data_IF_054139328607
#
_entry.id   IF_054139328607
#
_cell.length_a   1.000
_cell.length_b   1.000
_cell.length_c   1.000
_cell.angle_alpha   90.00
_cell.angle_beta   90.00
_cell.angle_gamma   90.00
#
_symmetry.space_group_name_H-M   'P 1'
#
loop_
_entity.id
_entity.type
_entity.pdbx_description
1 polymer ?
#
# COMPACT_ATOMS: atom_id res chain seq x y z
N UNK A 1 46.71 -35.08 -20.00
CA UNK A 1 46.35 -34.32 -19.88
C UNK A 1 44.85 -34.45 -20.36
N UNK A 2 44.28 -35.36 -19.57
CA UNK A 2 42.39 -35.38 -20.07
C UNK A 2 41.38 -36.17 -18.58
N UNK A 3 41.41 -35.13 -17.97
CA UNK A 3 41.07 -35.36 -16.65
C UNK A 3 39.59 -33.78 -16.26
N UNK A 4 39.69 -32.95 -16.85
CA UNK A 4 38.70 -31.69 -16.36
C UNK A 4 37.69 -31.66 -17.34
N UNK A 5 37.34 -32.31 -18.61
CA UNK A 5 36.22 -32.96 -19.10
C UNK A 5 34.62 -33.35 -18.34
N UNK A 6 34.58 -33.61 -17.00
CA UNK A 6 33.63 -34.01 -16.30
C UNK A 6 33.15 -33.19 -15.74
N UNK A 7 34.25 -32.46 -15.58
CA UNK A 7 33.23 -31.19 -14.36
C UNK A 7 33.15 -29.65 -15.02
N UNK A 8 33.16 -29.61 -16.43
CA UNK A 8 32.48 -28.95 -17.50
C UNK A 8 31.18 -28.74 -17.87
N UNK A 9 30.13 -29.45 -17.46
CA UNK A 9 29.26 -29.81 -17.75
C UNK A 9 28.05 -29.26 -16.59
N UNK A 10 28.37 -29.95 -15.08
CA UNK A 10 28.57 -29.37 -13.88
C UNK A 10 28.54 -28.12 -13.33
N UNK A 11 29.74 -27.52 -14.17
CA UNK A 11 29.92 -25.68 -13.72
C UNK A 11 28.91 -25.00 -14.61
N UNK A 12 28.80 -25.23 -16.13
CA UNK A 12 27.90 -24.45 -16.62
C UNK A 12 26.50 -24.73 -16.73
N UNK A 13 25.89 -26.12 -15.83
CA UNK A 13 24.52 -26.17 -15.38
C UNK A 13 24.84 -24.86 -14.02
N UNK A 14 25.55 -25.25 -13.31
CA UNK A 14 25.57 -23.90 -12.00
C UNK A 14 26.03 -22.56 -12.23
N UNK A 15 26.68 -22.28 -13.27
CA UNK A 15 26.47 -20.90 -13.91
C UNK A 15 25.09 -20.60 -14.44
N UNK A 16 24.45 -21.18 -15.37
CA UNK A 16 23.07 -21.50 -16.10
C UNK A 16 21.82 -21.12 -14.82
N UNK A 17 22.05 -22.02 -13.55
CA UNK A 17 21.25 -21.53 -12.56
C UNK A 17 21.29 -20.28 -11.83
N UNK A 18 22.77 -19.58 -11.60
CA UNK A 18 23.26 -18.87 -11.25
C UNK A 18 22.68 -17.11 -12.23
N UNK A 19 22.61 -17.56 -13.16
CA UNK A 19 21.82 -16.42 -14.22
C UNK A 19 20.67 -16.60 -14.19
N UNK A 20 20.00 -17.30 -14.04
CA UNK A 20 18.44 -17.50 -13.82
C UNK A 20 17.81 -17.11 -12.58
N UNK A 21 18.96 -17.31 -11.36
CA UNK A 21 18.53 -16.66 -10.08
C UNK A 21 18.81 -15.33 -10.32
N UNK A 22 19.59 -14.60 -10.79
CA UNK A 22 20.33 -13.29 -10.76
C UNK A 22 19.20 -12.71 -12.18
N UNK A 23 18.72 -13.08 -12.88
CA UNK A 23 17.74 -12.69 -13.93
C UNK A 23 16.74 -12.70 -13.24
N UNK A 24 16.23 -13.58 -12.01
CA UNK A 24 14.96 -13.44 -11.50
C UNK A 24 14.86 -12.53 -10.58
N UNK A 25 16.27 -12.27 -10.07
CA UNK A 25 16.60 -11.40 -9.09
C UNK A 25 16.30 -10.19 -9.51
N UNK A 26 17.23 -9.33 -10.33
CA UNK A 26 16.85 -8.31 -11.29
C UNK A 26 15.60 -7.81 -11.71
N UNK A 27 14.67 -8.64 -12.40
CA UNK A 27 13.70 -8.41 -13.00
C UNK A 27 12.46 -8.21 -11.96
N UNK A 28 12.81 -8.90 -10.75
CA UNK A 28 11.99 -8.51 -9.11
C UNK A 28 12.34 -6.93 -8.67
N UNK A 29 13.58 -6.64 -9.08
CA UNK A 29 14.10 -5.58 -8.36
C UNK A 29 13.75 -4.31 -9.63
N UNK A 30 13.59 -4.68 -10.48
CA UNK A 30 13.37 -3.32 -11.40
C UNK A 30 11.53 -3.23 -11.27
N UNK A 31 11.29 -4.48 -11.48
CA UNK A 31 9.34 -3.90 -10.71
C UNK A 31 8.88 -3.30 -9.70
N UNK A 32 10.04 -3.26 -9.17
CA UNK A 32 9.79 -2.54 -7.25
C UNK A 32 9.93 -1.06 -7.84
N UNK A 33 10.86 -0.67 -8.83
CA UNK A 33 11.54 0.66 -9.47
C UNK A 33 10.41 1.24 -9.96
N UNK A 34 9.42 0.70 -11.01
CA UNK A 34 8.98 1.51 -12.22
C UNK A 34 7.42 1.64 -11.92
N UNK A 35 7.15 1.48 -10.66
CA UNK A 35 5.69 1.96 -10.26
C UNK A 35 5.35 3.39 -9.99
N UNK A 36 3.92 3.71 -10.46
CA UNK A 36 3.28 5.10 -10.58
C UNK A 36 4.03 5.76 -9.20
N UNK A 37 3.66 4.76 -7.73
CA UNK A 37 4.17 5.16 -6.69
C UNK A 37 5.77 5.31 -6.26
N UNK A 38 6.52 4.92 -7.16
CA UNK A 38 8.06 4.87 -6.97
C UNK A 38 8.71 6.47 -7.57
N UNK A 39 8.46 7.35 -8.31
CA UNK A 39 8.98 8.65 -8.93
C UNK A 39 7.59 9.84 -8.46
N UNK A 40 8.19 10.98 -7.56
CA UNK A 40 7.20 12.13 -7.78
C UNK A 40 5.85 11.61 -7.16
N UNK A 41 5.46 11.22 -6.54
CA UNK A 41 3.88 10.99 -5.77
C UNK A 41 4.32 11.98 -5.04
N UNK A 42 3.05 13.29 -4.83
CA UNK A 42 2.86 13.47 -3.24
C UNK A 42 1.85 13.07 -2.42
N UNK A 43 1.64 12.46 -1.62
CA UNK A 43 0.60 12.33 -0.35
C UNK A 43 0.45 13.59 0.70
N UNK A 44 -0.39 13.83 0.64
CA UNK A 44 -0.35 15.30 1.32
C UNK A 44 -1.24 14.96 2.61
N UNK A 45 -0.47 15.17 3.71
CA UNK A 45 -1.53 14.80 4.86
C UNK A 45 -2.39 16.12 5.00
N UNK A 46 -3.96 15.96 5.67
CA UNK A 46 -4.88 16.68 5.20
C UNK A 46 -4.89 17.16 7.24
N UNK A 47 -4.82 19.16 6.87
CA UNK A 47 -5.05 19.65 8.52
C UNK A 47 -6.22 18.76 8.84
N UNK A 48 -6.52 19.34 10.00
CA UNK A 48 -7.78 19.12 10.91
C UNK A 48 -9.26 20.19 10.38
N UNK A 49 -8.66 20.84 10.06
CA UNK A 49 -9.47 22.30 9.47
C UNK A 49 -9.82 21.55 7.68
N UNK A 50 -9.19 20.79 6.67
CA UNK A 50 -9.72 20.12 5.66
C UNK A 50 -10.19 19.37 5.90
N UNK A 51 -9.89 17.94 7.11
CA UNK A 51 -10.92 17.26 7.20
C UNK A 51 -12.36 17.15 7.87
N UNK A 52 -12.47 18.50 8.74
CA UNK A 52 -13.95 19.09 8.97
C UNK A 52 -14.43 19.90 7.80
N UNK A 53 -13.98 20.17 6.66
CA UNK A 53 -14.44 20.39 5.25
C UNK A 53 -14.67 19.16 4.45
N UNK A 54 -14.44 18.27 4.39
CA UNK A 54 -14.65 16.61 3.96
C UNK A 54 -15.80 16.19 4.72
N UNK A 55 -16.31 16.26 6.13
CA UNK A 55 -17.30 15.95 7.05
C UNK A 55 -18.32 16.96 6.11
N UNK A 56 -18.12 18.16 5.16
CA UNK A 56 -19.55 18.89 4.87
C UNK A 56 -19.43 18.60 3.49
N UNK A 57 -19.00 18.13 2.58
CA UNK A 57 -19.07 18.07 1.46
C UNK A 57 -20.38 16.85 1.02
N UNK A 58 -21.14 16.86 0.34
CA UNK A 58 -22.65 16.05 0.50
C UNK A 58 -22.21 14.78 -0.54
N UNK A 59 -20.98 14.90 -1.42
CA UNK A 59 -20.64 13.82 -2.25
C UNK A 59 -20.23 13.13 -2.29
N UNK A 60 -19.85 12.20 -0.90
CA UNK A 60 -18.64 10.95 -0.87
C UNK A 60 -19.06 9.97 -1.52
N UNK A 61 -18.01 9.18 -1.64
CA UNK A 61 -18.12 7.80 -1.85
C UNK A 61 -17.45 6.99 -0.98
N UNK A 62 -18.10 6.09 -0.12
CA UNK A 62 -17.67 4.98 0.75
C UNK A 62 -17.02 3.55 0.34
N UNK A 63 -15.86 3.39 0.55
CA UNK A 63 -15.65 1.95 0.11
C UNK A 63 -15.52 0.97 1.45
N UNK A 64 -16.11 0.06 2.01
CA UNK A 64 -16.29 -0.91 3.25
C UNK A 64 -14.21 -1.64 2.95
N UNK A 65 -13.61 -1.85 3.61
CA UNK A 65 -12.17 -2.58 3.82
C UNK A 65 -12.77 -3.63 4.37
N UNK A 66 -12.02 -4.91 3.91
CA UNK A 66 -11.81 -6.47 3.64
C UNK A 66 -11.23 -6.27 4.91
N UNK A 67 -11.49 -7.04 6.07
CA UNK A 67 -10.76 -7.25 7.12
C UNK A 67 -10.15 -8.53 7.44
N UNK A 68 -9.17 -9.08 7.50
CA UNK A 68 -7.91 -9.86 7.94
C UNK A 68 -8.95 -10.95 8.91
N UNK A 69 -8.98 -10.13 10.20
CA UNK A 69 -9.15 -10.81 11.47
C UNK A 69 -10.54 -10.18 11.81
N UNK A 70 -11.34 -11.50 12.61
CA UNK A 70 -13.08 -10.93 12.85
C UNK A 70 -13.01 -9.46 13.29
N UNK A 71 -12.11 -8.52 14.60
CA UNK A 71 -12.03 -8.01 15.33
C UNK A 71 -11.85 -6.79 14.77
N UNK A 72 -11.91 -6.45 13.63
CA UNK A 72 -11.14 -5.32 12.81
C UNK A 72 -12.13 -5.04 11.65
N UNK A 73 -12.39 -3.39 12.07
CA UNK A 73 -13.28 -3.07 10.37
C UNK A 73 -12.92 -1.99 10.16
N UNK A 74 -13.31 -0.81 8.76
CA UNK A 74 -12.96 0.15 8.59
C UNK A 74 -13.64 0.27 7.44
N UNK A 75 -14.00 1.40 6.86
CA UNK A 75 -14.07 2.11 5.75
C UNK A 75 -13.24 3.08 5.52
N UNK A 76 -12.94 3.45 4.32
CA UNK A 76 -12.32 4.39 3.07
C UNK A 76 -13.63 5.49 2.99
N UNK A 77 -13.78 6.80 3.08
CA UNK A 77 -14.59 7.85 2.45
C UNK A 77 -14.08 8.72 1.95
N UNK A 78 -14.25 8.93 0.64
CA UNK A 78 -13.25 9.47 -1.07
C UNK A 78 -14.20 9.89 -1.61
N UNK A 79 -13.59 11.32 -1.80
CA UNK A 79 -14.14 12.49 -2.66
C UNK A 79 -13.28 12.40 -4.30
N UNK A 80 -13.43 12.68 -5.10
CA UNK A 80 -13.13 12.82 -6.74
C UNK A 80 -12.98 14.08 -6.95
N UNK A 81 -12.18 15.16 -6.72
CA UNK A 81 -12.68 16.41 -7.36
C UNK A 81 -11.35 17.38 -7.92
N UNK A 82 -11.28 17.87 -8.87
CA UNK A 82 -10.37 18.58 -9.44
C UNK A 82 -8.93 17.78 -10.02
N UNK A 83 -9.20 16.58 -10.20
CA UNK A 83 -8.21 15.65 -10.32
C UNK A 83 -7.38 15.18 -9.26
N UNK A 84 -7.82 15.42 -8.10
CA UNK A 84 -7.38 14.91 -6.72
C UNK A 84 -8.28 14.07 -6.16
N UNK A 85 -7.87 12.96 -5.61
CA UNK A 85 -8.61 11.64 -4.83
C UNK A 85 -7.98 12.55 -3.69
N UNK A 86 -9.16 12.70 -2.92
CA UNK A 86 -9.37 13.33 -1.05
C UNK A 86 -9.72 12.13 -0.31
N UNK A 87 -9.37 11.24 0.84
CA UNK A 87 -9.65 10.37 1.58
C UNK A 87 -9.69 10.26 3.04
N UNK A 88 -10.32 9.62 3.58
CA UNK A 88 -10.23 9.53 4.94
C UNK A 88 -10.78 7.87 5.37
N UNK A 89 -9.58 7.45 6.39
CA UNK A 89 -9.74 5.99 6.77
C UNK A 89 -9.94 6.01 7.95
N UNK A 90 -11.14 5.29 8.59
CA UNK A 90 -11.92 5.44 9.62
C UNK A 90 -11.69 3.43 10.20
N UNK A 91 -11.05 3.47 10.98
CA UNK A 91 -10.67 1.82 11.32
C UNK A 91 -11.22 1.79 12.72
N UNK A 92 -11.44 0.52 13.45
CA UNK A 92 -11.36 -0.23 14.60
C UNK A 92 -10.52 -1.44 14.55
N UNK A 93 -9.58 -1.01 15.25
CA UNK A 93 -8.56 -1.95 15.47
C UNK A 93 -7.99 -1.75 16.81
N UNK A 94 -7.24 -3.02 17.54
CA UNK A 94 -7.25 -3.54 18.55
C UNK A 94 -6.45 -2.56 19.24
N UNK A 95 -6.91 -1.69 20.92
CA UNK A 95 -6.24 -1.22 21.39
C UNK A 95 -5.11 -1.88 21.86
N UNK A 96 -3.64 -1.87 21.41
CA UNK A 96 -2.17 -1.93 21.99
C UNK A 96 -1.84 -0.60 22.25
N UNK A 97 -1.16 -0.26 23.62
CA UNK A 97 -0.16 0.91 23.78
C UNK A 97 0.49 1.29 23.17
N UNK A 98 1.79 0.07 22.55
CA UNK A 98 2.58 0.19 21.65
C UNK A 98 2.23 -0.16 20.30
N UNK A 99 1.41 -0.52 19.80
CA UNK A 99 0.99 -0.32 18.48
C UNK A 99 0.41 0.96 17.70
N UNK A 100 1.34 1.20 16.30
CA UNK A 100 1.46 2.33 15.68
C UNK A 100 0.23 1.64 14.40
N UNK A 101 -0.65 1.98 13.72
CA UNK A 101 -1.31 1.73 12.64
C UNK A 101 -1.40 2.46 11.50
N UNK A 102 -0.92 2.00 10.14
CA UNK A 102 -0.48 3.12 8.89
C UNK A 102 -1.31 2.48 7.84
N UNK A 103 -1.32 3.53 7.28
CA UNK A 103 -1.72 3.71 6.03
C UNK A 103 -1.14 2.95 4.67
N UNK A 104 -1.55 2.52 3.86
CA UNK A 104 -0.20 2.62 2.89
C UNK A 104 -1.02 2.44 1.58
N UNK A 105 -0.83 2.84 0.32
CA UNK A 105 -1.18 3.20 -0.87
C UNK A 105 -0.31 1.87 -1.79
N UNK A 106 -1.08 1.35 -2.34
CA UNK A 106 -0.20 0.15 -2.79
C UNK A 106 -1.13 0.02 -4.05
N UNK A 107 -0.23 -0.41 -5.61
CA UNK A 107 -1.00 -0.51 -6.90
C UNK A 107 -1.59 -1.82 -7.21
N UNK A 108 -2.69 -2.28 -7.50
CA UNK A 108 -3.16 -2.91 -7.75
C UNK A 108 -2.84 -4.39 -7.66
N UNK A 109 -2.05 -4.38 -8.97
CA UNK A 109 -1.13 -5.63 -9.69
C UNK A 109 0.11 -5.45 -9.07
N UNK A 110 0.64 -4.66 -8.41
CA UNK A 110 2.30 -4.52 -7.43
C UNK A 110 1.98 -4.77 -6.21
N UNK A 111 3.21 -5.12 -5.59
CA UNK A 111 3.05 -5.26 -4.49
C UNK A 111 4.08 -3.63 -4.09
N UNK A 112 4.47 -2.84 -5.35
CA UNK A 112 4.67 -1.70 -4.63
C UNK A 112 3.89 -0.48 -3.68
N UNK A 113 4.30 -0.65 -2.65
CA UNK A 113 3.49 -0.05 -1.51
C UNK A 113 4.71 1.77 -1.05
N UNK A 114 3.81 2.69 -1.19
CA UNK A 114 3.67 3.74 -0.43
C UNK A 114 3.26 4.13 1.04
N UNK A 115 3.96 4.86 2.33
CA UNK A 115 3.31 5.04 3.29
C UNK A 115 2.33 6.44 2.96
N UNK A 116 0.98 6.25 3.09
CA UNK A 116 0.46 7.67 3.33
C UNK A 116 0.46 8.40 4.21
N UNK A 117 0.26 8.01 5.71
CA UNK A 117 0.26 8.44 6.82
C UNK A 117 -0.76 7.83 7.88
N UNK A 118 0.22 7.70 9.19
CA UNK A 118 -0.01 7.04 10.31
C UNK A 118 -1.90 7.58 11.14
N UNK A 119 -2.27 6.34 11.40
CA UNK A 119 -3.87 6.30 11.72
C UNK A 119 -3.69 7.22 13.11
N UNK A 120 -4.43 8.04 13.80
CA UNK A 120 -4.55 8.78 14.96
C UNK A 120 -5.41 8.32 15.88
N UNK A 121 -5.26 7.74 16.99
CA UNK A 121 -6.69 6.94 17.67
C UNK A 121 -7.32 8.68 18.46
N UNK A 122 -8.90 8.75 18.33
CA UNK A 122 -9.87 9.46 18.15
C UNK A 122 -10.83 8.35 18.90
N UNK A 123 -12.09 9.34 19.18
CA UNK A 123 -13.40 8.87 20.09
C UNK A 123 -13.71 7.54 19.35
N UNK A 124 -14.03 7.28 18.09
CA UNK A 124 -14.23 6.78 17.38
C UNK A 124 -13.62 5.33 16.68
N UNK A 125 -12.35 5.61 17.26
CA UNK A 125 -11.22 4.40 16.28
C UNK A 125 -10.36 5.19 16.11
N UNK A 126 -9.27 4.92 15.17
CA UNK A 126 -8.53 5.20 14.47
C UNK A 126 -8.94 5.66 13.30
N UNK A 127 -8.19 7.03 13.10
CA UNK A 127 -8.54 7.80 11.75
C UNK A 127 -7.55 8.67 11.21
N UNK A 128 -7.62 8.43 10.05
CA UNK A 128 -6.53 9.73 9.56
C UNK A 128 -6.58 9.57 7.55
N UNK A 129 -6.36 10.85 7.24
CA UNK A 129 -7.02 11.46 5.62
C UNK A 129 -5.60 11.68 5.31
N UNK A 130 -5.18 11.52 3.97
CA UNK A 130 -4.09 12.14 2.92
C UNK A 130 -5.02 12.54 1.90
N UNK A 131 -4.38 13.35 0.70
CA UNK A 131 -4.86 13.85 -0.38
C UNK A 131 -3.61 12.97 -1.59
N UNK A 132 -4.18 12.05 -2.30
CA UNK A 132 -3.43 12.08 -3.85
C UNK A 132 -4.39 11.95 -5.51
N UNK A 133 -3.14 12.37 -6.25
CA UNK A 133 -3.79 12.56 -8.06
C UNK A 133 -4.75 11.26 -8.06
N UNK A 134 -5.58 11.64 -8.63
CA UNK A 134 -6.49 10.55 -9.39
C UNK A 134 -5.66 9.80 -10.18
N UNK A 135 -4.63 9.98 -11.07
CA UNK A 135 -3.72 9.63 -12.09
C UNK A 135 -3.38 7.88 -11.41
N UNK A 136 -3.47 7.63 -10.10
CA UNK A 136 -3.12 6.68 -9.43
C UNK A 136 -4.51 5.57 -9.00
N UNK A 137 -5.23 5.95 -9.61
CA UNK A 137 -6.19 4.76 -9.65
C UNK A 137 -6.22 4.13 -10.69
N UNK A 138 -6.88 2.73 -10.44
CA UNK A 138 -7.40 2.01 -9.04
C UNK A 138 -6.13 1.96 -8.23
N UNK A 139 -6.40 2.36 -7.22
CA UNK A 139 -5.60 1.81 -5.87
C UNK A 139 -5.89 1.02 -4.98
N UNK A 140 -4.76 0.11 -4.16
CA UNK A 140 -5.07 -0.80 -3.06
C UNK A 140 -4.82 0.18 -1.60
N UNK A 141 -5.94 0.77 -0.84
CA UNK A 141 -5.55 1.11 0.32
C UNK A 141 -5.53 0.09 1.19
N UNK A 142 -4.54 0.06 2.16
CA UNK A 142 -4.47 -0.88 3.00
C UNK A 142 -3.66 -0.47 4.33
N UNK A 143 -4.67 -1.12 5.33
CA UNK A 143 -4.13 -0.54 6.89
C UNK A 143 -3.07 -1.73 7.41
N UNK A 144 -1.92 -1.62 8.05
CA UNK A 144 -0.83 -2.02 8.85
C UNK A 144 -0.97 -1.47 9.91
N UNK A 145 -0.45 -2.66 10.62
CA UNK A 145 0.99 -2.84 12.14
C UNK A 145 1.73 -2.42 11.35
N UNK A 146 2.31 -1.06 12.47
CA UNK A 146 3.86 -0.62 12.28
C UNK A 146 4.35 -2.20 12.52
N UNK A 147 5.67 -2.04 11.48
CA UNK A 147 6.76 -2.91 11.94
C UNK A 147 7.48 -2.98 12.88
N UNK A 148 7.35 -4.34 13.80
CA UNK A 148 8.81 -3.68 14.49
C UNK A 148 10.61 -4.51 14.25
N UNK A 149 11.44 -4.37 15.33
CA UNK A 149 13.12 -4.83 14.60
C UNK A 149 12.78 -6.35 14.47
N UNK A 150 11.83 -7.28 14.37
CA UNK A 150 11.66 -8.46 14.62
C UNK A 150 10.20 -8.70 13.87
N UNK A 151 9.62 -8.26 13.30
CA UNK A 151 8.19 -8.59 12.34
C UNK A 151 7.76 -7.58 11.25
N UNK A 152 7.51 -7.82 10.42
CA UNK A 152 7.22 -7.63 9.27
C UNK A 152 5.28 -6.96 9.91
N UNK A 153 4.94 -5.79 9.54
CA UNK A 153 3.59 -4.93 10.13
C UNK A 153 2.45 -5.80 9.20
N UNK A 154 1.54 -6.46 10.04
CA UNK A 154 0.75 -7.52 9.79
C UNK A 154 -0.32 -6.47 8.93
N UNK A 155 -1.13 -7.11 7.62
CA UNK A 155 -2.18 -6.64 6.74
C UNK A 155 -3.64 -6.57 7.91
N UNK A 156 -4.11 -5.65 8.49
CA UNK A 156 -5.34 -5.62 9.06
C UNK A 156 -6.11 -5.50 8.38
N UNK A 157 -6.68 -4.62 7.31
CA UNK A 157 -7.90 -4.00 6.32
C UNK A 157 -6.79 -3.56 5.10
N UNK A 158 -8.12 -4.14 3.92
CA UNK A 158 -7.48 -3.64 2.45
C UNK A 158 -8.99 -2.95 1.87
N UNK A 159 -8.40 -2.17 0.78
CA UNK A 159 -9.65 -2.10 0.10
C UNK A 159 -9.35 -1.73 -1.33
N UNK A 160 -10.07 -1.62 -2.51
CA UNK A 160 -9.48 -1.15 -3.45
C UNK A 160 -10.27 0.07 -4.05
N UNK A 161 -9.64 1.26 -4.20
CA UNK A 161 -10.48 2.81 -4.49
C UNK A 161 -10.27 2.36 -6.26
N UNK A 162 -11.54 2.59 -6.91
CA UNK A 162 -11.75 2.24 -8.23
C UNK A 162 -11.65 3.86 -8.86
N UNK A 163 -11.24 4.13 -10.61
CA UNK A 163 -11.35 5.17 -10.97
C UNK A 163 -13.23 5.66 -11.21
N UNK A 164 -13.53 6.55 -11.03
CA UNK A 164 -14.75 7.14 -11.28
C UNK A 164 -14.63 6.63 -12.86
N UNK A 165 -16.41 6.15 -13.23
CA UNK A 165 -16.39 5.72 -14.37
C UNK A 165 -16.69 6.92 -15.78
N UNK A 166 -15.87 6.98 -16.42
CA UNK A 166 -15.97 8.17 -17.17
C UNK A 166 -17.69 8.20 -17.91
N UNK A 167 -18.21 9.11 -17.81
CA UNK A 167 -19.82 9.11 -18.44
C UNK A 167 -19.07 9.90 -19.96
#
# INVERSE_FOLDING_TARGET
>A
MKKLSPYIFPAIVLGLVFLLVFRWYTMRNDRMQSGLLSEGVIIENLSEDEVTALDAVEDFETAEMTATTEDVSGTVRYEVTDGRVTFTVSAVLPEDEAANYQVWLQEVDSETARHAFDLKMKKGGYIGSAAFSTDLLPIKVVVRSEASMTEEGAVLLETTLEAPEAE
#
